data_IF_223998793564
#
_entry.id   IF_223998793564
#
_cell.length_a   1.000
_cell.length_b   1.000
_cell.length_c   1.000
_cell.angle_alpha   90.00
_cell.angle_beta   90.00
_cell.angle_gamma   90.00
#
_symmetry.space_group_name_H-M   'P 1'
#
loop_
_entity.id
_entity.type
_entity.pdbx_description
1 polymer ?
#
# COMPACT_ATOMS: atom_id res chain seq x y z
N UNK A 1 14.73 -24.53 13.21
CA UNK A 1 13.91 -23.40 13.39
C UNK A 1 14.85 -22.30 12.35
N UNK A 2 14.52 -22.49 10.97
CA UNK A 2 15.19 -21.47 9.73
C UNK A 2 14.98 -19.96 10.32
N UNK A 3 15.62 -19.29 10.43
CA UNK A 3 15.45 -17.69 10.69
C UNK A 3 15.32 -17.81 9.27
N UNK A 4 13.95 -17.00 8.95
CA UNK A 4 13.46 -17.17 7.37
C UNK A 4 14.13 -15.64 7.30
N UNK A 5 15.18 -15.37 5.78
CA UNK A 5 15.66 -14.00 5.32
C UNK A 5 14.89 -12.65 5.21
N UNK A 6 15.13 -11.74 6.44
CA UNK A 6 13.79 -10.66 6.25
C UNK A 6 13.66 -10.45 4.71
N UNK A 7 12.45 -10.11 4.05
CA UNK A 7 11.94 -10.27 2.95
C UNK A 7 12.49 -8.62 2.45
N UNK A 8 12.72 -8.21 1.28
CA UNK A 8 13.50 -7.24 0.70
C UNK A 8 12.29 -6.46 -0.45
N UNK A 9 12.58 -5.37 -0.54
CA UNK A 9 11.61 -4.70 -1.13
C UNK A 9 11.39 -5.49 -2.59
N UNK A 10 12.15 -5.34 -3.28
CA UNK A 10 12.01 -6.65 -4.32
C UNK A 10 11.39 -8.01 -4.05
N UNK A 11 11.03 -8.72 -2.82
CA UNK A 11 10.62 -10.01 -2.69
C UNK A 11 8.63 -8.99 -2.25
N UNK A 12 8.67 -7.88 -1.83
CA UNK A 12 7.41 -7.33 -1.12
C UNK A 12 6.83 -7.30 -2.86
N UNK A 13 7.63 -6.47 -3.45
CA UNK A 13 6.68 -6.24 -5.12
C UNK A 13 6.25 -7.03 -5.36
N UNK A 14 7.09 -8.11 -5.66
CA UNK A 14 6.67 -9.31 -6.31
C UNK A 14 5.63 -10.08 -5.82
N UNK A 15 5.71 -10.16 -4.62
CA UNK A 15 4.46 -11.02 -4.21
C UNK A 15 3.27 -10.53 -4.17
N UNK A 16 3.24 -8.77 -4.27
CA UNK A 16 1.67 -7.88 -4.08
C UNK A 16 1.44 -7.90 -5.42
N UNK A 17 2.45 -8.13 -6.69
CA UNK A 17 2.31 -8.22 -8.02
C UNK A 17 1.67 -9.12 -8.45
N UNK A 18 2.07 -10.06 -8.16
CA UNK A 18 1.57 -11.69 -8.37
C UNK A 18 -0.08 -11.50 -7.88
N UNK A 19 0.05 -11.51 -6.53
CA UNK A 19 -1.42 -11.31 -5.68
C UNK A 19 -2.87 -10.28 -6.66
N UNK A 20 -2.37 -9.31 -7.23
CA UNK A 20 -2.88 -8.44 -8.01
C UNK A 20 -3.62 -9.35 -9.72
N UNK A 21 -2.41 -10.34 -10.17
CA UNK A 21 -2.39 -10.84 -11.37
C UNK A 21 -3.36 -12.27 -10.67
N UNK A 22 -3.26 -13.33 -9.68
CA UNK A 22 -4.10 -13.98 -9.16
C UNK A 22 -5.71 -13.47 -9.47
N UNK A 23 -5.63 -12.28 -8.57
CA UNK A 23 -6.80 -11.12 -8.39
C UNK A 23 -8.05 -11.08 -9.85
N UNK A 24 -6.95 -10.63 -11.13
CA UNK A 24 -7.05 -11.03 -12.77
C UNK A 24 -7.51 -11.90 -12.86
N UNK A 25 -6.81 -13.09 -12.74
CA UNK A 25 -7.33 -14.49 -13.52
C UNK A 25 -8.58 -14.94 -13.21
N UNK A 26 -9.07 -14.73 -11.69
CA UNK A 26 -10.13 -15.26 -10.69
C UNK A 26 -10.91 -14.38 -11.23
N UNK A 27 -10.84 -12.97 -12.60
CA UNK A 27 -12.19 -12.22 -13.09
C UNK A 27 -12.60 -11.20 -11.22
N UNK A 28 -12.21 -11.32 -10.58
CA UNK A 28 -12.30 -10.53 -9.75
C UNK A 28 -12.38 -8.96 -9.59
N UNK A 29 -11.44 -8.56 -10.14
CA UNK A 29 -10.85 -7.59 -10.52
C UNK A 29 -10.47 -6.74 -11.71
N UNK A 30 -10.58 -5.54 -12.87
CA UNK A 30 -9.88 -5.36 -13.98
C UNK A 30 -8.48 -4.90 -14.03
N UNK A 31 -7.83 -5.53 -14.88
CA UNK A 31 -6.03 -5.32 -14.97
C UNK A 31 -6.08 -3.82 -14.78
N UNK A 32 -6.99 -2.85 -15.69
CA UNK A 32 -7.64 -1.46 -15.76
C UNK A 32 -7.71 -0.40 -14.49
N UNK A 33 -8.30 -1.70 -13.36
CA UNK A 33 -8.61 -1.30 -11.70
C UNK A 33 -7.55 -0.44 -11.29
N UNK A 34 -5.99 -1.28 -11.52
CA UNK A 34 -4.77 -1.03 -10.60
C UNK A 34 -3.73 -0.23 -11.78
N UNK A 35 -3.29 0.90 -10.54
CA UNK A 35 -1.82 1.24 -10.97
C UNK A 35 -0.94 0.31 -10.88
N UNK A 36 -0.24 -0.03 -12.19
CA UNK A 36 1.27 -0.45 -12.25
C UNK A 36 1.96 0.28 -12.29
N UNK A 37 3.02 0.61 -11.41
CA UNK A 37 3.86 1.61 -11.23
C UNK A 37 5.02 1.40 -12.86
N UNK A 38 5.69 2.26 -12.95
CA UNK A 38 7.10 1.35 -14.18
C UNK A 38 7.84 1.31 -13.30
N UNK A 39 9.10 0.61 -13.97
CA UNK A 39 10.58 0.42 -13.47
C UNK A 39 11.28 1.30 -12.43
N UNK A 40 11.02 2.95 -12.38
CA UNK A 40 11.54 3.85 -12.55
C UNK A 40 10.56 4.49 -11.28
N UNK A 41 9.37 3.61 -10.58
CA UNK A 41 8.80 3.90 -9.90
C UNK A 41 7.51 5.17 -10.25
N UNK A 42 6.26 5.30 -9.30
CA UNK A 42 5.41 6.34 -9.57
C UNK A 42 6.33 7.47 -9.44
N UNK A 43 5.26 8.39 -9.58
CA UNK A 43 5.69 9.69 -9.19
C UNK A 43 4.73 10.21 -7.74
N UNK A 44 4.97 10.67 -7.03
CA UNK A 44 4.50 11.15 -5.89
C UNK A 44 4.82 12.80 -5.69
N UNK A 45 4.23 13.34 -5.05
CA UNK A 45 4.24 14.44 -4.09
C UNK A 45 5.48 14.27 -2.85
N UNK A 46 6.78 14.68 -3.35
CA UNK A 46 8.05 14.27 -2.24
C UNK A 46 7.80 15.55 -1.34
N UNK A 47 7.23 16.57 -1.54
CA UNK A 47 7.16 17.65 -0.38
C UNK A 47 6.15 16.97 0.55
N UNK A 48 5.25 16.86 0.48
CA UNK A 48 4.21 15.90 1.12
C UNK A 48 5.03 14.80 2.11
N UNK A 49 5.19 14.05 1.14
CA UNK A 49 6.28 12.65 1.95
C UNK A 49 7.27 12.60 3.10
N UNK A 50 7.65 14.29 2.56
CA UNK A 50 8.35 14.57 3.51
C UNK A 50 8.04 15.36 4.90
N UNK A 51 7.15 15.99 4.82
CA UNK A 51 5.92 17.10 5.52
C UNK A 51 5.37 15.57 6.65
N UNK A 52 4.85 14.23 6.13
CA UNK A 52 4.20 12.99 6.44
C UNK A 52 5.54 12.50 7.51
N UNK A 53 6.69 12.87 7.31
CA UNK A 53 8.23 12.27 7.75
C UNK A 53 8.08 11.12 7.00
N UNK A 54 7.99 10.40 6.03
CA UNK A 54 7.82 9.12 5.35
C UNK A 54 9.40 9.12 5.49
N UNK A 55 9.74 7.73 5.74
CA UNK A 55 11.27 7.08 5.56
C UNK A 55 11.33 7.03 3.92
N UNK A 56 13.14 6.97 3.68
CA UNK A 56 12.95 6.63 1.99
C UNK A 56 12.50 5.22 1.69
N UNK A 57 12.87 4.10 2.69
CA UNK A 57 12.00 2.91 2.07
C UNK A 57 10.93 3.31 2.09
N UNK A 58 9.85 3.46 2.96
CA UNK A 58 8.28 4.17 2.74
C UNK A 58 8.06 4.49 1.28
N UNK A 59 8.79 5.28 0.74
CA UNK A 59 8.30 6.65 -0.13
C UNK A 59 9.02 5.27 -1.45
N UNK A 60 9.62 4.68 -1.15
CA UNK A 60 10.18 3.26 -2.68
C UNK A 60 9.18 2.62 -2.78
N UNK A 61 8.52 1.89 -1.48
CA UNK A 61 7.78 0.68 -1.56
C UNK A 61 6.26 1.76 -2.09
N UNK A 62 5.96 2.89 -2.02
CA UNK A 62 4.77 3.47 -2.34
C UNK A 62 4.82 4.02 -4.16
N UNK A 63 5.87 3.99 -4.56
CA UNK A 63 6.40 4.57 -6.17
C UNK A 63 6.63 2.81 -6.57
N UNK A 64 6.96 1.78 -5.84
CA UNK A 64 7.13 0.50 -6.83
C UNK A 64 5.76 -0.72 -6.47
N UNK A 65 4.92 -0.37 -5.75
CA UNK A 65 3.60 -1.53 -5.44
C UNK A 65 2.88 -0.74 -6.41
N UNK A 66 1.70 -1.96 -6.46
CA UNK A 66 0.72 -2.28 -7.65
C UNK A 66 -0.55 -1.36 -6.67
N UNK A 67 -0.95 -0.40 -6.99
CA UNK A 67 -2.09 -0.51 -5.76
C UNK A 67 -3.75 -0.20 -6.81
N UNK A 68 -5.00 0.07 -6.03
CA UNK A 68 -5.80 0.60 -6.93
C UNK A 68 -5.78 1.84 -7.77
N UNK A 69 -6.55 2.12 -8.52
CA UNK A 69 -6.04 3.48 -9.17
C UNK A 69 -7.36 4.19 -8.98
N UNK A 70 -8.48 4.11 -8.12
CA UNK A 70 -9.23 5.16 -8.15
C UNK A 70 -9.83 4.87 -6.37
N UNK A 71 -10.83 5.60 -5.75
CA UNK A 71 -11.84 5.24 -4.83
C UNK A 71 -12.70 4.23 -4.97
N UNK A 72 -13.39 3.88 -5.93
CA UNK A 72 -14.02 3.27 -6.67
C UNK A 72 -13.82 1.92 -6.51
N UNK A 73 -12.79 1.31 -7.16
CA UNK A 73 -12.46 0.16 -6.91
C UNK A 73 -11.67 -0.56 -5.55
N UNK A 74 -11.33 0.99 -4.76
CA UNK A 74 -11.01 0.66 -3.27
C UNK A 74 -12.65 0.25 -2.48
N UNK A 75 -13.78 0.90 -2.64
CA UNK A 75 -14.93 0.52 -1.98
C UNK A 75 -15.55 -0.89 -2.60
N UNK A 76 -15.14 -0.93 -4.06
CA UNK A 76 -16.58 -2.13 -4.17
C UNK A 76 -15.65 -3.77 -4.44
N UNK A 77 -14.21 -3.56 -4.30
CA UNK A 77 -13.83 -4.86 -3.82
C UNK A 77 -12.59 -5.17 -2.37
N UNK A 78 -12.95 -6.52 -1.66
CA UNK A 78 -12.43 -6.82 -0.21
C UNK A 78 -11.12 -6.90 -1.33
N UNK A 79 -9.69 -6.12 -1.43
CA UNK A 79 -8.45 -6.78 -2.05
C UNK A 79 -7.94 -7.65 -1.47
N UNK A 80 -7.37 -7.17 -0.04
CA UNK A 80 -6.72 -7.72 0.89
C UNK A 80 -7.00 -8.15 2.16
N UNK A 81 -8.18 -7.75 2.71
CA UNK A 81 -8.76 -8.64 3.91
C UNK A 81 -10.39 -7.93 3.52
N UNK A 82 -11.22 -8.57 3.83
CA UNK A 82 -12.80 -8.32 3.92
C UNK A 82 -12.92 -7.49 5.15
N UNK A 83 -14.09 -6.44 4.43
CA UNK A 83 -14.36 -5.24 5.19
C UNK A 83 -12.99 -4.14 5.04
N UNK A 84 -12.43 -4.54 4.12
CA UNK A 84 -11.18 -2.92 4.45
C UNK A 84 -10.63 -2.90 3.22
N UNK A 85 -10.71 -0.88 2.50
CA UNK A 85 -10.61 -1.17 1.31
C UNK A 85 -8.80 -1.31 1.38
N UNK A 86 -8.59 -1.52 0.21
CA UNK A 86 -6.59 -1.41 -0.38
C UNK A 86 -6.46 -0.29 -0.17
N UNK A 87 -5.24 0.22 0.22
CA UNK A 87 -4.52 1.44 0.20
C UNK A 87 -4.40 2.03 -1.13
N UNK A 88 -4.32 3.23 -1.78
CA UNK A 88 -3.66 3.57 -2.82
C UNK A 88 -2.77 4.76 -2.74
N UNK A 89 -1.57 5.45 -3.63
CA UNK A 89 -0.89 6.04 -3.54
C UNK A 89 -0.93 6.57 -5.12
N UNK A 90 -1.64 6.69 -5.71
CA UNK A 90 -1.72 7.50 -6.71
C UNK A 90 -1.92 8.88 -6.71
N UNK A 91 -2.41 9.20 -5.50
CA UNK A 91 -2.58 10.77 -5.06
C UNK A 91 -2.35 11.13 -3.58
N UNK A 92 -2.26 12.32 -3.75
CA UNK A 92 -1.98 13.18 -2.20
C UNK A 92 -3.08 12.55 -1.29
N UNK A 93 -4.13 12.68 -1.39
CA UNK A 93 -5.21 12.51 -0.52
C UNK A 93 -5.40 11.01 -0.29
N UNK A 94 -5.15 9.89 -0.44
CA UNK A 94 -4.61 8.74 -0.21
C UNK A 94 -3.66 8.07 0.81
N UNK A 95 -2.85 8.83 0.26
CA UNK A 95 -1.26 9.22 1.17
C UNK A 95 -1.66 9.38 2.44
N UNK A 96 -2.27 10.44 2.90
CA UNK A 96 -2.85 11.07 4.05
C UNK A 96 -3.59 10.08 4.56
N UNK A 97 -4.47 9.58 3.83
CA UNK A 97 -5.24 8.37 4.64
C UNK A 97 -4.97 7.28 5.05
N UNK A 98 -3.24 6.62 4.78
CA UNK A 98 -2.88 5.47 5.16
C UNK A 98 -1.90 5.85 6.31
N UNK A 99 -1.87 7.78 6.86
CA UNK A 99 -1.39 7.52 7.83
C UNK A 99 -1.62 7.08 9.02
N UNK A 100 -3.37 6.75 8.87
CA UNK A 100 -3.87 6.32 10.22
C UNK A 100 -4.99 5.47 8.98
N UNK A 101 -4.81 4.12 9.32
CA UNK A 101 -5.96 3.51 8.67
C UNK A 101 -7.01 3.18 9.99
N UNK A 102 -7.14 3.92 10.81
CA UNK A 102 -8.13 4.11 12.14
C UNK A 102 -9.31 4.74 11.43
N UNK A 103 -9.01 5.52 11.35
CA UNK A 103 -9.76 7.19 11.06
C UNK A 103 -9.51 8.22 10.24
N UNK A 104 -8.33 8.13 9.63
CA UNK A 104 -7.88 8.70 8.80
C UNK A 104 -7.21 10.25 9.16
N UNK A 105 -6.95 10.63 8.56
CA UNK A 105 -6.27 12.35 8.58
C UNK A 105 -5.05 12.62 9.89
N UNK A 106 -5.27 11.71 11.08
CA UNK A 106 -3.65 11.75 11.69
C UNK A 106 -2.22 11.39 11.07
N UNK A 107 -1.37 12.15 11.18
CA UNK A 107 -0.23 12.29 10.51
C UNK A 107 0.94 11.55 10.97
N UNK A 108 0.84 10.87 12.37
CA UNK A 108 1.40 10.24 13.23
C UNK A 108 1.05 8.97 13.67
N UNK A 109 0.25 8.81 13.40
CA UNK A 109 -0.48 7.18 14.18
C UNK A 109 0.75 6.06 13.84
N UNK A 110 1.10 5.71 11.91
CA UNK A 110 1.43 5.06 11.61
C UNK A 110 3.21 6.06 12.19
N UNK A 111 4.35 4.44 12.31
CA UNK A 111 5.64 4.96 12.44
C UNK A 111 6.20 5.72 10.79
N UNK A 112 6.75 6.52 11.10
CA UNK A 112 7.90 6.70 9.56
C UNK A 112 8.30 5.79 8.62
N UNK A 113 8.53 4.68 8.98
CA UNK A 113 8.47 3.34 8.64
C UNK A 113 7.47 2.12 8.25
N UNK A 114 6.12 2.52 8.63
CA UNK A 114 5.14 1.92 8.00
C UNK A 114 4.41 2.36 7.19
N UNK A 115 4.10 1.57 6.24
CA UNK A 115 3.09 1.77 5.33
C UNK A 115 1.87 0.83 5.07
N UNK A 116 1.14 1.33 4.91
CA UNK A 116 -0.30 1.12 4.91
C UNK A 116 -1.12 0.30 3.79
N UNK A 117 -1.07 -0.91 3.67
CA UNK A 117 -1.38 -2.00 2.59
C UNK A 117 -3.28 -1.87 2.38
N UNK A 118 -4.08 -1.74 3.30
CA UNK A 118 -5.24 -1.41 3.79
C UNK A 118 -5.62 -0.35 4.78
N UNK A 119 -6.59 0.46 4.34
CA UNK A 119 -7.17 1.40 5.13
C UNK A 119 -8.54 0.83 5.45
N UNK A 120 -9.33 1.92 6.38
CA UNK A 120 -10.81 2.10 7.13
C UNK A 120 -11.09 1.52 6.20
N UNK A 121 -11.97 0.43 6.40
CA UNK A 121 -13.33 0.44 5.86
C UNK A 121 -14.15 -0.07 6.95
N UNK A 122 -15.61 -0.34 6.82
CA UNK A 122 -16.58 -0.28 7.48
C UNK A 122 -16.26 -1.14 9.16
N UNK A 123 -15.67 -2.21 8.96
CA UNK A 123 -15.56 -3.32 10.12
C UNK A 123 -14.35 -4.30 10.13
N UNK A 124 -13.52 -3.86 8.64
CA UNK A 124 -12.13 -4.86 8.61
C UNK A 124 -11.19 -4.21 9.47
N UNK A 125 -9.96 -5.14 9.13
CA UNK A 125 -8.66 -5.14 9.93
C UNK A 125 -7.51 -4.24 8.57
N UNK A 126 -6.28 -3.78 9.29
CA UNK A 126 -5.76 -2.88 8.68
C UNK A 126 -4.18 -3.72 8.61
N UNK A 127 -4.06 -3.80 7.04
CA UNK A 127 -2.59 -4.68 6.67
C UNK A 127 -1.42 -3.39 6.93
N UNK A 128 -0.67 -3.49 7.93
CA UNK A 128 0.79 -3.04 7.85
C UNK A 128 1.74 -2.99 8.03
N UNK A 129 2.91 -2.66 6.60
CA UNK A 129 4.04 -3.18 6.63
C UNK A 129 5.20 -2.41 7.35
N UNK A 130 6.00 -2.65 8.13
CA UNK A 130 7.11 -2.26 8.89
C UNK A 130 8.13 -2.49 8.09
N UNK A 131 8.80 -1.37 7.57
CA UNK A 131 9.97 -1.44 6.91
C UNK A 131 11.32 -1.25 7.34
N UNK A 132 11.07 -1.38 8.71
CA UNK A 132 12.88 -1.52 9.01
C UNK A 132 13.14 -3.00 9.36
N UNK A 133 14.65 -3.22 8.44
CA UNK A 133 14.49 -4.46 8.63
C UNK A 133 14.74 -5.09 10.37
N UNK A 134 14.32 -5.81 10.78
CA UNK A 134 14.19 -6.37 12.10
C UNK A 134 15.74 -7.38 12.16
N UNK A 135 16.79 -6.71 12.65
CA UNK A 135 18.21 -7.22 12.92
C UNK A 135 17.78 -8.42 13.99
#
# INVERSE_FOLDING_TARGET
MSASSPYTESDIISLITQYYHLLFQLHYISPSSVSFPPPTGRILNLQLCHYLSLSPSVISLMQHLPCPCDEGIMLEHDIFIPGSFANSFVNDRFIKLGRDPEIGEREDFLKSTDIALSIMGDEGSFIVLDTEKRK
#
